data_IF_505177905316
#
_entry.id   IF_505177905316
#
_cell.length_a   1.000
_cell.length_b   1.000
_cell.length_c   1.000
_cell.angle_alpha   90.00
_cell.angle_beta   90.00
_cell.angle_gamma   90.00
#
_symmetry.space_group_name_H-M   'P 1'
#
loop_
_entity.id
_entity.type
_entity.pdbx_description
1 polymer ?
#
# COMPACT_ATOMS: atom_id res chain seq x y z
N UNK A 1 -44.24 -20.11 21.23
CA UNK A 1 -44.38 -18.47 20.59
C UNK A 1 -42.91 -18.21 20.46
N UNK A 2 -42.35 -17.84 19.54
CA UNK A 2 -41.30 -17.08 18.83
C UNK A 2 -40.28 -16.87 19.64
N UNK A 3 -39.22 -16.61 19.82
CA UNK A 3 -38.04 -15.68 19.42
C UNK A 3 -36.74 -16.11 18.47
N UNK A 4 -37.14 -15.52 17.82
CA UNK A 4 -35.94 -15.86 16.62
C UNK A 4 -35.00 -14.56 16.74
N UNK A 5 -33.61 -14.68 17.23
CA UNK A 5 -32.79 -13.39 17.19
C UNK A 5 -31.77 -13.72 15.74
N UNK A 6 -32.05 -13.25 15.11
CA UNK A 6 -30.91 -13.20 13.51
C UNK A 6 -29.64 -12.21 14.19
N UNK A 7 -28.65 -12.96 14.11
CA UNK A 7 -27.24 -12.41 14.51
C UNK A 7 -27.36 -11.81 12.50
N UNK A 8 -27.11 -10.88 12.84
CA UNK A 8 -27.09 -9.95 11.11
C UNK A 8 -25.68 -10.32 11.07
N UNK A 9 -25.22 -10.68 10.60
CA UNK A 9 -23.43 -11.14 9.90
C UNK A 9 -22.95 -9.78 8.81
N UNK A 10 -22.94 -8.34 9.05
CA UNK A 10 -22.26 -7.76 8.46
C UNK A 10 -21.00 -8.42 8.01
N UNK A 11 -21.45 -9.08 6.75
CA UNK A 11 -20.99 -9.30 5.74
C UNK A 11 -20.14 -8.20 5.03
N UNK A 12 -18.71 -7.88 5.51
CA UNK A 12 -17.72 -7.31 4.79
C UNK A 12 -18.03 -7.42 3.14
N UNK A 13 -19.00 -7.02 2.19
CA UNK A 13 -18.47 -7.26 1.22
C UNK A 13 -17.63 -6.44 1.01
N UNK A 14 -16.53 -7.07 0.56
CA UNK A 14 -14.73 -6.53 -0.59
C UNK A 14 -15.63 -5.87 -1.61
N UNK A 15 -16.25 -5.00 -2.38
CA UNK A 15 -16.13 -5.00 -3.25
C UNK A 15 -15.76 -5.62 -4.50
N UNK A 16 -15.81 -6.86 -4.98
CA UNK A 16 -15.47 -7.08 -6.32
C UNK A 16 -15.50 -6.14 -7.25
N UNK A 17 -14.15 -5.83 -7.86
CA UNK A 17 -14.27 -4.59 -8.88
C UNK A 17 -13.55 -5.41 -10.28
N UNK A 18 -14.69 -6.11 -10.43
CA UNK A 18 -14.59 -6.90 -12.03
C UNK A 18 -15.60 -6.18 -12.72
N UNK A 19 -14.79 -5.47 -13.66
CA UNK A 19 -15.57 -4.91 -14.84
C UNK A 19 -14.65 -3.49 -15.39
N UNK A 20 -14.38 -3.31 -16.20
CA UNK A 20 -13.88 -1.71 -17.28
C UNK A 20 -14.27 -0.80 -16.56
N UNK A 21 -14.32 -0.26 -15.51
CA UNK A 21 -14.26 1.49 -14.91
C UNK A 21 -12.97 1.82 -15.13
N UNK A 22 -13.27 2.71 -16.13
CA UNK A 22 -12.53 4.10 -15.63
C UNK A 22 -12.72 4.57 -14.88
N UNK A 23 -11.91 5.06 -13.92
CA UNK A 23 -11.87 5.64 -12.98
C UNK A 23 -11.95 6.90 -13.19
N UNK A 24 -12.68 8.16 -12.78
CA UNK A 24 -12.85 9.10 -12.68
C UNK A 24 -11.19 10.10 -12.69
N UNK A 25 -10.64 11.17 -12.72
CA UNK A 25 -9.17 11.56 -12.51
C UNK A 25 -9.78 11.87 -10.51
N UNK A 26 -10.62 12.45 -10.67
CA UNK A 26 -11.12 12.39 -8.96
C UNK A 26 -11.08 11.73 -8.35
N UNK A 27 -11.76 10.54 -8.61
CA UNK A 27 -11.52 9.08 -8.02
C UNK A 27 -10.46 8.54 -7.68
N UNK A 28 -9.78 8.51 -9.09
CA UNK A 28 -8.14 7.93 -9.21
C UNK A 28 -7.12 8.44 -8.03
N UNK A 29 -7.31 9.97 -7.54
CA UNK A 29 -6.95 11.05 -7.11
C UNK A 29 -6.62 10.91 -5.99
N UNK A 30 -8.61 10.13 -5.33
CA UNK A 30 -8.58 10.15 -4.06
C UNK A 30 -7.85 8.71 -3.66
N UNK A 31 -8.51 7.46 -4.31
CA UNK A 31 -7.44 6.17 -4.10
C UNK A 31 -6.09 6.69 -4.24
N UNK A 32 -5.09 7.10 -4.85
CA UNK A 32 -3.88 7.47 -4.44
C UNK A 32 -3.61 8.34 -3.47
N UNK A 33 -4.70 9.16 -3.08
CA UNK A 33 -3.83 9.82 -1.62
C UNK A 33 -4.28 8.94 -0.27
N UNK A 34 -5.24 8.13 -0.64
CA UNK A 34 -5.38 6.83 0.44
C UNK A 34 -4.56 5.99 0.12
N UNK A 35 -3.97 5.49 -0.46
CA UNK A 35 -2.91 4.75 -0.82
C UNK A 35 -1.52 5.42 -0.02
N UNK A 36 -1.28 6.70 0.13
CA UNK A 36 -0.07 7.82 0.52
C UNK A 36 0.01 6.89 1.79
N UNK A 37 -1.54 7.64 2.57
CA UNK A 37 -1.70 7.95 3.64
C UNK A 37 -1.81 6.01 5.06
N UNK A 38 -2.21 5.04 3.80
CA UNK A 38 -2.12 3.82 4.31
C UNK A 38 -0.46 3.61 4.50
N UNK A 39 0.40 3.75 3.74
CA UNK A 39 1.99 3.95 3.92
C UNK A 39 2.68 4.19 5.48
N UNK A 40 1.83 5.80 5.49
CA UNK A 40 2.43 6.49 6.04
C UNK A 40 1.68 5.75 7.45
N UNK A 41 0.20 4.77 7.62
CA UNK A 41 0.12 4.41 8.78
C UNK A 41 1.12 3.23 8.91
N UNK A 42 0.73 2.21 8.09
CA UNK A 42 1.96 1.31 8.31
C UNK A 42 3.23 1.75 8.87
N UNK A 43 3.87 2.55 8.03
CA UNK A 43 5.30 2.94 8.79
C UNK A 43 4.85 3.61 10.78
N UNK A 44 3.81 4.12 10.78
CA UNK A 44 3.50 4.43 12.18
C UNK A 44 3.47 2.87 12.90
N UNK A 45 2.27 2.25 11.94
CA UNK A 45 2.61 0.89 13.56
C UNK A 45 3.96 -0.05 12.94
N UNK A 46 4.68 0.33 12.09
CA UNK A 46 5.81 -0.52 12.28
C UNK A 46 6.83 0.22 13.94
N UNK A 47 6.54 1.32 13.90
CA UNK A 47 7.42 2.30 14.95
C UNK A 47 7.06 1.34 16.73
N UNK A 48 5.87 0.92 17.04
CA UNK A 48 5.23 0.50 18.57
C UNK A 48 5.41 -1.05 17.96
N UNK A 49 6.33 -1.50 16.78
CA UNK A 49 6.08 -3.18 16.79
C UNK A 49 7.15 -3.81 17.02
N UNK A 50 6.95 -4.89 17.76
CA UNK A 50 7.81 -5.91 17.91
C UNK A 50 7.89 -6.81 17.09
N UNK A 51 8.95 -7.91 17.19
CA UNK A 51 9.12 -9.14 16.06
C UNK A 51 7.82 -9.80 15.74
N UNK A 52 7.23 -10.43 16.77
CA UNK A 52 5.99 -10.75 17.03
C UNK A 52 4.62 -10.22 16.53
N UNK A 53 4.46 -9.10 16.84
CA UNK A 53 2.98 -8.38 16.54
C UNK A 53 3.61 -7.47 14.85
N UNK A 54 5.03 -7.36 14.57
CA UNK A 54 5.45 -7.15 13.13
C UNK A 54 4.62 -8.57 12.11
N UNK A 55 4.88 -9.68 12.41
CA UNK A 55 4.68 -10.99 11.93
C UNK A 55 3.34 -11.40 11.64
N UNK A 56 2.56 -11.38 12.98
CA UNK A 56 1.28 -11.77 13.47
C UNK A 56 0.17 -10.37 12.59
N UNK A 57 0.37 -8.61 12.65
CA UNK A 57 -0.51 -8.18 12.59
C UNK A 57 0.11 -6.99 11.44
N UNK A 58 1.24 -6.68 11.67
CA UNK A 58 2.01 -5.26 10.16
C UNK A 58 2.13 -6.14 9.18
N UNK A 59 2.81 -7.08 8.92
CA UNK A 59 3.01 -7.09 7.89
C UNK A 59 2.14 -8.40 7.25
N UNK A 60 0.98 -8.75 7.73
CA UNK A 60 -0.56 -9.67 6.83
C UNK A 60 -1.06 -8.23 6.32
N UNK A 61 -1.05 -6.80 7.22
CA UNK A 61 -1.76 -5.87 6.64
C UNK A 61 -1.18 -5.48 5.63
N UNK A 62 0.15 -4.50 5.40
CA UNK A 62 0.96 -4.71 4.42
C UNK A 62 1.05 -5.36 3.08
N UNK A 63 0.76 -6.66 3.09
CA UNK A 63 0.74 -7.24 2.15
C UNK A 63 -0.88 -7.65 1.42
N UNK A 64 -1.60 -7.05 2.27
CA UNK A 64 -3.11 -6.95 2.26
C UNK A 64 -3.44 -5.52 1.31
N UNK A 65 -3.01 -4.77 1.76
CA UNK A 65 -2.63 -3.30 1.37
C UNK A 65 -2.29 -3.57 -0.41
N UNK A 66 -1.21 -4.65 -0.30
CA UNK A 66 -0.55 -4.66 -1.98
C UNK A 66 -1.51 -5.30 -2.62
N UNK A 67 -2.06 -6.21 -2.26
CA UNK A 67 -2.94 -7.15 -2.75
C UNK A 67 -4.54 -6.11 -3.31
N UNK A 68 -4.92 -5.42 -2.25
CA UNK A 68 -5.99 -4.59 -2.42
C UNK A 68 -6.16 -3.77 -3.62
N UNK A 69 -4.96 -2.88 -3.65
CA UNK A 69 -4.76 -1.86 -4.55
C UNK A 69 -5.26 -2.05 -6.23
N UNK A 70 -5.43 -1.19 -7.17
CA UNK A 70 -5.98 -0.96 -8.38
C UNK A 70 -4.89 -1.85 -9.47
N UNK A 71 -5.22 -3.10 -9.84
CA UNK A 71 -4.32 -3.18 -10.95
C UNK A 71 -3.56 -2.33 -11.84
N UNK A 72 -2.42 -2.52 -12.65
CA UNK A 72 -1.87 -1.72 -13.11
C UNK A 72 -1.80 -1.99 -14.43
N UNK A 73 -3.57 -1.80 -14.66
CA UNK A 73 -4.08 -1.19 -16.24
C UNK A 73 -3.82 0.10 -16.75
N UNK A 74 -3.46 0.04 -17.83
CA UNK A 74 -3.11 1.57 -18.34
C UNK A 74 -3.28 2.55 -18.68
N UNK A 75 -4.77 2.69 -18.59
CA UNK A 75 -5.96 3.65 -18.42
C UNK A 75 -5.59 4.20 -17.16
N UNK A 76 -5.81 4.13 -16.39
CA UNK A 76 -5.87 4.21 -14.87
C UNK A 76 -4.19 4.95 -14.40
N UNK A 77 -3.29 3.97 -15.00
CA UNK A 77 -1.78 4.34 -14.56
C UNK A 77 -1.58 5.91 -15.59
N UNK A 78 -1.95 6.48 -16.20
CA UNK A 78 -2.18 6.99 -17.03
C UNK A 78 -2.42 8.63 -16.35
N UNK A 79 -3.00 8.73 -15.67
CA UNK A 79 -3.41 9.63 -14.36
C UNK A 79 -2.75 9.54 -13.10
N UNK A 80 -2.74 8.16 -12.24
CA UNK A 80 -2.54 8.34 -10.92
C UNK A 80 -1.12 7.14 -11.12
N UNK A 81 -0.13 7.28 -10.25
CA UNK A 81 1.14 6.70 -9.99
C UNK A 81 1.22 5.53 -9.04
N UNK A 82 0.11 4.29 -9.37
CA UNK A 82 -0.14 3.49 -8.51
C UNK A 82 0.89 2.24 -8.37
N UNK A 83 1.77 2.53 -8.86
CA UNK A 83 3.31 1.55 -9.32
C UNK A 83 3.70 2.16 -8.26
N UNK A 84 4.47 3.47 -8.22
CA UNK A 84 4.82 4.26 -7.12
C UNK A 84 4.65 3.84 -5.73
N UNK A 85 3.21 3.94 -5.41
CA UNK A 85 2.97 3.58 -4.01
C UNK A 85 2.82 2.29 -3.50
N UNK A 86 2.40 1.21 -4.89
CA UNK A 86 2.69 -0.39 -4.53
C UNK A 86 4.58 -0.17 -4.27
N UNK A 87 4.92 0.57 -4.89
CA UNK A 87 6.90 -0.04 -4.66
C UNK A 87 7.13 0.54 -3.44
N UNK A 88 6.69 1.95 -2.77
CA UNK A 88 6.62 2.17 -1.51
C UNK A 88 6.25 1.04 -0.68
N UNK A 89 5.03 0.60 -0.29
CA UNK A 89 4.65 -0.49 0.29
C UNK A 89 5.72 -1.39 0.26
N UNK A 90 6.02 -1.83 -0.77
CA UNK A 90 6.81 -3.34 -0.64
C UNK A 90 8.20 -2.89 -0.35
N UNK A 91 9.23 -1.84 -0.34
CA UNK A 91 9.88 -1.37 -0.14
C UNK A 91 9.62 -1.23 1.52
N UNK A 92 8.75 -0.75 2.06
CA UNK A 92 8.47 -0.09 3.48
C UNK A 92 8.56 -1.76 4.19
N UNK A 93 8.32 -2.95 3.62
CA UNK A 93 8.17 -4.41 4.04
C UNK A 93 9.21 -5.04 3.66
N UNK A 94 10.01 -4.62 2.92
CA UNK A 94 11.58 -4.88 2.79
C UNK A 94 12.43 -4.81 3.76
N UNK A 95 12.16 -3.05 4.15
CA UNK A 95 13.01 -2.37 5.12
C UNK A 95 12.57 -2.86 6.39
N UNK A 96 11.49 -3.45 7.02
CA UNK A 96 10.61 -3.99 8.08
C UNK A 96 11.15 -5.34 8.23
N UNK A 97 10.92 -6.34 7.17
CA UNK A 97 12.03 -7.47 7.21
C UNK A 97 13.17 -7.26 7.84
N UNK A 98 13.85 -6.43 6.81
CA UNK A 98 15.57 -6.71 7.48
C UNK A 98 16.01 -6.19 8.95
N UNK A 99 14.53 -5.43 9.59
CA UNK A 99 14.84 -5.00 10.76
C UNK A 99 13.99 -5.85 11.78
N UNK A 100 12.98 -6.70 11.93
CA UNK A 100 12.37 -7.56 12.73
C UNK A 100 12.44 -9.07 12.66
N UNK A 101 13.24 -9.37 11.31
CA UNK A 101 13.38 -10.68 11.14
C UNK A 101 14.61 -11.28 10.95
N UNK A 102 15.68 -9.96 10.65
CA UNK A 102 17.01 -10.50 10.85
C UNK A 102 17.84 -10.06 11.78
N UNK A 103 18.89 -11.05 11.98
CA UNK A 103 19.87 -10.45 13.27
C UNK A 103 20.67 -9.44 13.41
N UNK A 104 20.91 -8.69 13.81
CA UNK A 104 21.72 -7.71 14.05
C UNK A 104 23.34 -8.27 14.14
N UNK A 105 23.81 -7.93 12.66
CA UNK A 105 24.89 -8.09 12.26
C UNK A 105 25.67 -7.35 11.51
N UNK A 106 26.68 -6.82 11.33
CA UNK A 106 27.31 -5.79 10.19
C UNK A 106 26.56 -5.54 9.08
N UNK A 107 26.63 -6.53 8.03
CA UNK A 107 26.05 -6.84 7.02
C UNK A 107 24.22 -6.60 6.96
N UNK A 108 23.59 -6.85 7.96
CA UNK A 108 22.64 -6.36 7.98
C UNK A 108 22.14 -5.30 8.41
N UNK A 109 22.74 -4.51 9.18
CA UNK A 109 22.97 -3.19 9.18
C UNK A 109 22.75 -2.54 7.97
N UNK A 110 24.06 -2.94 7.23
CA UNK A 110 23.92 -1.90 6.07
C UNK A 110 23.04 -2.13 4.65
N UNK A 111 22.09 -3.66 5.11
CA UNK A 111 21.27 -3.97 4.26
C UNK A 111 20.08 -3.31 4.58
N UNK A 112 20.08 -3.05 6.03
CA UNK A 112 18.89 -1.85 6.73
C UNK A 112 18.89 -0.90 6.25
N UNK A 113 20.11 -0.32 6.40
CA UNK A 113 20.39 1.39 5.96
C UNK A 113 19.38 1.53 4.04
N UNK A 114 20.52 0.61 3.33
CA UNK A 114 19.89 0.24 1.86
C UNK A 114 18.13 0.65 1.33
N UNK A 115 17.73 -0.68 2.21
CA UNK A 115 16.45 -0.40 2.60
C UNK A 115 15.46 0.44 2.84
N UNK A 116 15.98 1.23 3.71
CA UNK A 116 15.35 2.46 4.50
C UNK A 116 15.58 3.34 3.32
N UNK A 117 16.64 3.53 2.82
CA UNK A 117 16.51 4.47 1.80
C UNK A 117 16.11 4.33 0.28
N UNK A 118 16.16 3.12 0.02
CA UNK A 118 14.98 2.74 -1.47
C UNK A 118 13.66 3.15 -0.50
N UNK A 119 12.90 2.23 0.73
CA UNK A 119 11.27 3.03 1.00
C UNK A 119 11.39 4.26 0.64
N UNK A 120 12.46 5.37 1.35
CA UNK A 120 12.21 7.03 1.69
C UNK A 120 12.07 7.52 0.28
N UNK A 121 13.18 7.22 -0.35
CA UNK A 121 13.17 7.28 -2.26
C UNK A 121 11.89 7.28 -3.17
N UNK A 122 10.92 5.79 -2.77
CA UNK A 122 10.06 5.66 -3.33
C UNK A 122 8.49 5.98 -2.40
N UNK A 123 9.03 6.34 -1.79
CA UNK A 123 7.92 7.39 -0.71
C UNK A 123 7.52 8.06 -1.10
N UNK A 124 8.70 9.25 -1.11
CA UNK A 124 8.73 10.49 -1.78
C UNK A 124 8.13 10.50 -3.42
N UNK A 125 8.84 9.22 -3.67
CA UNK A 125 8.03 8.92 -5.34
C UNK A 125 6.19 8.97 -5.21
N UNK A 126 5.87 8.67 -4.69
CA UNK A 126 4.90 8.14 -4.33
C UNK A 126 3.91 9.46 -4.29
N UNK A 127 4.41 10.12 -3.18
CA UNK A 127 4.21 11.91 -2.71
C UNK A 127 4.33 12.58 -3.74
N UNK A 128 5.24 12.94 -4.68
CA UNK A 128 5.32 12.93 -5.97
C UNK A 128 4.45 13.27 -6.83
N UNK A 129 4.40 11.97 -7.36
CA UNK A 129 3.44 11.56 -8.53
C UNK A 129 2.08 11.79 -8.14
N UNK A 130 1.62 11.74 -6.91
CA UNK A 130 0.27 12.54 -6.27
C UNK A 130 0.13 13.91 -6.32
N UNK A 131 1.25 14.49 -6.27
CA UNK A 131 1.22 16.15 -6.23
C UNK A 131 1.33 16.55 -8.16
N UNK A 132 1.85 16.01 -8.80
CA UNK A 132 2.27 16.48 -10.01
C UNK A 132 2.24 15.07 -10.86
N UNK A 133 0.53 14.66 -11.48
CA UNK A 133 0.83 13.35 -11.76
C UNK A 133 0.72 13.55 -13.63
N UNK A 134 1.79 12.46 -13.88
CA UNK A 134 2.02 12.60 -15.35
C UNK A 134 0.59 12.41 -16.21
N UNK A 135 0.32 13.44 -16.48
CA UNK A 135 -0.93 13.30 -17.58
C UNK A 135 -0.87 13.25 -19.01
N UNK A 136 0.60 12.93 -19.44
CA UNK A 136 1.05 12.59 -20.96
C UNK A 136 0.48 11.63 -21.52
N UNK A 137 0.54 10.69 -20.67
CA UNK A 137 -0.27 9.58 -21.89
C UNK A 137 -2.11 9.51 -21.88
N UNK A 138 -2.59 10.50 -21.08
CA UNK A 138 -4.20 10.55 -21.04
C UNK A 138 -4.78 10.43 -22.45
N UNK A 139 -3.75 11.55 -23.40
CA UNK A 139 -4.37 11.36 -24.68
C UNK A 139 -4.16 10.86 -26.10
N UNK A 140 -3.47 9.85 -25.45
CA UNK A 140 -2.98 9.22 -26.28
C UNK A 140 -3.93 8.05 -26.49
N UNK A 141 -4.43 8.08 -27.74
CA UNK A 141 -5.81 7.50 -28.31
C UNK A 141 -5.03 5.71 -29.41
#
# INVERSE_FOLDING_TARGET
MKRVMAVLAMVLAAPVFAGENDLSDAEAKKIARHMLASIEAGRADLRDANKESYQMQVRPKLEALIKSWPETNGGNRAIFPYFDCQQAVIDLMGYADTFFLLADGKGNRELRQRRKSQFENSNTGCASSIKNPDMSLKDIQ
#
